data_IF_404678486184
#
_entry.id   IF_404678486184
#
_cell.length_a   1.000
_cell.length_b   1.000
_cell.length_c   1.000
_cell.angle_alpha   90.00
_cell.angle_beta   90.00
_cell.angle_gamma   90.00
#
_symmetry.space_group_name_H-M   'P 1'
#
loop_
_entity.id
_entity.type
_entity.pdbx_description
1 polymer ?
#
# COMPACT_ATOMS: atom_id res chain seq x y z
N UNK A 1 68.05 -21.94 10.40
CA UNK A 1 66.51 -21.85 11.15
C UNK A 1 65.41 -20.71 10.94
N UNK A 2 65.52 -20.14 9.46
CA UNK A 2 64.65 -18.56 9.24
C UNK A 2 63.88 -18.98 8.07
N UNK A 3 63.58 -20.16 7.89
CA UNK A 3 62.60 -20.40 6.63
C UNK A 3 61.19 -21.06 7.29
N UNK A 4 60.91 -21.36 8.35
CA UNK A 4 59.80 -21.97 8.71
C UNK A 4 59.07 -20.95 9.22
N UNK A 5 59.33 -19.86 10.16
CA UNK A 5 58.51 -18.49 10.50
C UNK A 5 57.42 -18.00 9.23
N UNK A 6 58.13 -18.23 8.19
CA UNK A 6 57.22 -17.20 6.77
C UNK A 6 56.29 -18.01 6.26
N UNK A 7 56.22 -19.35 6.37
CA UNK A 7 55.11 -20.23 5.84
C UNK A 7 53.90 -20.23 6.15
N UNK A 8 53.92 -20.08 8.23
CA UNK A 8 52.93 -20.11 9.03
C UNK A 8 51.79 -19.06 8.55
N UNK A 9 52.36 -17.48 8.52
CA UNK A 9 51.48 -16.67 8.54
C UNK A 9 50.85 -16.18 7.06
N UNK A 10 51.33 -16.89 6.28
CA UNK A 10 50.26 -16.97 4.77
C UNK A 10 48.93 -18.13 4.39
N UNK A 11 48.48 -18.57 5.58
CA UNK A 11 47.38 -19.47 5.59
C UNK A 11 46.39 -19.31 6.63
N UNK A 12 46.34 -17.99 7.16
CA UNK A 12 45.47 -17.43 8.19
C UNK A 12 44.27 -16.31 7.65
N UNK A 13 45.34 -15.95 6.43
CA UNK A 13 44.38 -14.83 5.54
C UNK A 13 43.20 -15.05 5.06
N UNK A 14 43.19 -15.87 3.96
CA UNK A 14 41.91 -16.58 3.64
C UNK A 14 40.38 -16.97 4.17
N UNK A 15 40.73 -17.06 5.64
CA UNK A 15 39.23 -18.10 6.39
C UNK A 15 38.70 -16.70 6.98
N UNK A 16 39.23 -15.45 7.01
CA UNK A 16 38.26 -14.31 7.46
C UNK A 16 37.25 -13.29 6.30
N UNK A 17 37.39 -13.87 5.52
CA UNK A 17 36.90 -13.49 4.23
C UNK A 17 35.22 -14.40 3.74
N UNK A 18 35.38 -15.39 4.10
CA UNK A 18 34.11 -16.55 4.14
C UNK A 18 33.11 -15.75 5.21
N UNK A 19 33.00 -14.84 5.82
CA UNK A 19 31.94 -15.13 7.29
C UNK A 19 30.81 -13.42 6.83
N UNK A 20 31.45 -12.79 5.55
CA UNK A 20 30.60 -12.13 5.46
C UNK A 20 29.44 -11.64 4.43
N UNK A 21 29.44 -13.38 4.04
CA UNK A 21 28.60 -13.77 2.65
C UNK A 21 26.66 -13.91 3.05
N UNK A 22 26.42 -14.30 4.25
CA UNK A 22 25.06 -14.38 4.71
C UNK A 22 24.08 -13.63 4.53
N UNK A 23 24.73 -12.01 5.30
CA UNK A 23 23.33 -11.52 5.58
C UNK A 23 22.72 -11.20 4.11
N UNK A 24 23.31 -10.64 2.94
CA UNK A 24 22.89 -10.82 1.69
C UNK A 24 21.84 -11.08 0.49
N UNK A 25 22.34 -12.46 1.25
CA UNK A 25 21.15 -13.47 0.50
C UNK A 25 20.45 -13.54 1.34
N UNK A 26 19.66 -13.42 2.49
CA UNK A 26 18.71 -13.83 2.99
C UNK A 26 17.77 -11.90 2.88
N UNK A 27 18.39 -11.01 2.85
CA UNK A 27 17.99 -9.67 2.25
C UNK A 27 17.08 -10.03 1.11
N UNK A 28 17.99 -10.28 -0.05
CA UNK A 28 17.29 -10.75 -1.07
C UNK A 28 15.72 -11.71 -0.89
N UNK A 29 16.57 -12.41 -0.39
CA UNK A 29 15.51 -14.06 -0.61
C UNK A 29 14.18 -13.04 0.17
N UNK A 30 13.78 -12.34 1.28
CA UNK A 30 13.27 -11.63 2.08
C UNK A 30 12.42 -10.45 0.50
N UNK A 31 12.94 -9.97 0.30
CA UNK A 31 12.58 -9.19 -0.68
C UNK A 31 12.04 -9.78 -2.14
N UNK A 32 12.43 -10.76 -2.44
CA UNK A 32 11.49 -11.45 -3.03
C UNK A 32 10.49 -12.56 -2.92
N UNK A 33 10.18 -12.44 -1.75
CA UNK A 33 9.22 -13.19 -1.19
C UNK A 33 7.79 -12.35 -1.17
N UNK A 34 8.29 -10.93 -0.09
CA UNK A 34 7.24 -10.05 -0.50
C UNK A 34 6.57 -9.74 -1.88
N UNK A 35 7.74 -9.23 -2.89
CA UNK A 35 7.46 -9.15 -4.26
C UNK A 35 6.00 -10.37 -5.09
N UNK A 36 6.59 -11.39 -4.48
CA UNK A 36 5.73 -12.70 -5.02
C UNK A 36 4.53 -12.72 -4.39
N UNK A 37 4.53 -12.12 -2.99
CA UNK A 37 3.18 -12.04 -2.46
C UNK A 37 2.05 -11.22 -2.68
N UNK A 38 2.77 -9.74 -3.41
CA UNK A 38 2.09 -8.52 -3.58
C UNK A 38 1.38 -9.08 -4.99
N UNK A 39 2.22 -9.55 -6.08
CA UNK A 39 1.56 -10.23 -7.05
C UNK A 39 0.60 -10.76 -7.32
N UNK A 40 0.56 -12.30 -6.26
CA UNK A 40 -0.65 -12.98 -6.14
C UNK A 40 -1.73 -12.60 -5.70
N UNK A 41 -1.63 -11.30 -4.10
CA UNK A 41 -2.78 -10.58 -3.79
C UNK A 41 -3.00 -9.91 -5.25
N UNK A 42 -2.70 -9.16 -6.00
CA UNK A 42 -3.09 -8.26 -6.86
C UNK A 42 -3.47 -9.12 -8.03
N UNK A 43 -3.42 -10.58 -8.21
CA UNK A 43 -3.67 -11.18 -9.57
C UNK A 43 -5.17 -11.65 -8.45
N UNK A 44 -5.00 -12.05 -7.51
CA UNK A 44 -6.27 -12.51 -6.95
C UNK A 44 -7.46 -11.61 -6.62
N UNK A 45 -7.36 -10.03 -6.58
CA UNK A 45 -7.85 -9.07 -5.96
C UNK A 45 -8.10 -9.24 -4.09
N UNK A 46 -7.20 -10.12 -3.70
CA UNK A 46 -7.66 -10.00 -2.45
C UNK A 46 -6.11 -9.41 -1.34
N UNK A 47 -6.57 -8.45 -0.73
CA UNK A 47 -5.55 -7.58 -0.19
C UNK A 47 -6.45 -6.28 0.79
N UNK A 48 -5.35 -6.33 1.99
CA UNK A 48 -5.85 -5.14 2.23
C UNK A 48 -4.64 -4.11 2.40
N UNK A 49 -5.23 -3.04 2.02
CA UNK A 49 -4.31 -1.96 2.09
C UNK A 49 -4.32 -0.90 3.17
N UNK A 50 -3.27 -0.86 4.27
CA UNK A 50 -3.06 0.12 5.59
C UNK A 50 -2.56 0.99 5.26
N UNK A 51 -3.61 2.21 5.59
CA UNK A 51 -2.97 3.57 5.69
C UNK A 51 -1.98 4.04 6.89
N UNK A 52 -1.27 4.78 6.34
CA UNK A 52 -0.73 5.28 7.48
C UNK A 52 -0.48 6.93 7.53
N UNK A 53 -0.13 7.52 6.49
CA UNK A 53 -0.26 8.69 6.40
C UNK A 53 -1.64 9.63 4.92
N UNK A 54 -2.18 10.11 5.87
CA UNK A 54 -3.17 11.15 4.68
C UNK A 54 -2.42 12.63 4.10
N UNK A 55 -2.34 12.34 2.91
CA UNK A 55 -2.00 13.96 2.17
C UNK A 55 -2.94 14.93 1.69
N UNK A 56 -3.31 15.50 2.24
CA UNK A 56 -4.18 16.92 1.48
C UNK A 56 -4.08 17.44 0.39
N UNK A 57 -5.16 17.72 -0.46
CA UNK A 57 -4.89 18.59 -1.34
C UNK A 57 -3.87 19.96 -1.01
N UNK A 58 -4.17 20.51 0.04
CA UNK A 58 -2.99 21.65 0.59
C UNK A 58 -1.67 21.22 0.81
N UNK A 59 -1.30 20.20 0.73
CA UNK A 59 0.27 19.49 0.78
C UNK A 59 0.33 19.67 2.55
N UNK A 60 -0.75 19.46 3.47
CA UNK A 60 -0.71 18.68 4.69
C UNK A 60 -0.46 17.38 4.72
N UNK A 61 0.57 16.94 4.97
CA UNK A 61 0.55 15.19 5.73
C UNK A 61 -0.01 15.18 7.28
N UNK A 62 -1.01 14.15 7.43
CA UNK A 62 -1.32 13.59 8.81
C UNK A 62 -1.27 12.53 9.17
N UNK A 63 -0.43 12.30 9.94
CA UNK A 63 -0.40 10.79 10.42
C UNK A 63 -1.54 9.97 11.13
N UNK A 64 -1.27 8.78 10.51
CA UNK A 64 -2.69 8.27 10.72
C UNK A 64 -2.41 7.23 11.91
N UNK A 65 -3.24 7.49 13.40
CA UNK A 65 -2.76 6.06 14.79
C UNK A 65 -4.12 5.66 14.57
N UNK A 66 -4.96 5.13 13.81
CA UNK A 66 -5.15 4.14 13.72
C UNK A 66 -5.66 3.36 12.76
N UNK A 67 -6.00 1.97 12.42
CA UNK A 67 -5.80 1.17 11.68
C UNK A 67 -6.74 1.47 10.15
N UNK A 68 -6.94 2.54 9.74
CA UNK A 68 -7.47 2.48 8.57
C UNK A 68 -7.62 1.46 6.95
N UNK A 69 -7.87 0.98 6.77
CA UNK A 69 -8.15 0.21 5.55
C UNK A 69 -8.62 0.66 3.83
N UNK A 70 -8.13 0.32 3.43
CA UNK A 70 -8.97 0.32 1.89
C UNK A 70 -8.46 -1.65 1.57
N UNK A 71 -9.28 -2.25 1.23
CA UNK A 71 -9.88 -3.96 1.33
C UNK A 71 -10.34 -4.15 -0.15
N UNK A 72 -9.79 -5.24 -0.73
CA UNK A 72 -10.67 -5.84 -1.83
C UNK A 72 -10.41 -7.56 -1.54
N UNK A 73 -12.07 -7.65 -1.54
CA UNK A 73 -12.31 -9.26 -1.12
C UNK A 73 -12.44 -9.77 -2.24
N UNK A 74 -11.99 -10.74 -3.23
CA UNK A 74 -12.84 -10.89 -4.41
C UNK A 74 -13.91 -10.26 -5.22
N UNK A 75 -15.28 -10.14 -4.51
CA UNK A 75 -15.83 -9.14 -5.15
C UNK A 75 -16.30 -8.36 -4.79
N UNK A 76 -15.95 -8.25 -3.73
CA UNK A 76 -16.01 -6.52 -2.60
C UNK A 76 -15.40 -5.15 -2.57
N UNK A 77 -15.44 -4.34 -2.57
CA UNK A 77 -14.54 -3.68 -2.22
C UNK A 77 -14.91 -2.60 -0.76
N UNK A 78 -14.10 -2.61 0.24
CA UNK A 78 -14.49 -2.32 1.62
C UNK A 78 -13.59 -1.10 2.06
N UNK A 79 -14.14 0.08 2.38
CA UNK A 79 -13.34 1.55 1.94
C UNK A 79 -13.68 2.12 3.89
N UNK A 80 -12.63 1.74 4.66
CA UNK A 80 -12.57 2.49 6.05
C UNK A 80 -11.49 3.57 6.02
N UNK A 81 -11.66 4.75 5.63
CA UNK A 81 -10.64 5.77 5.60
C UNK A 81 -11.30 7.19 6.59
N UNK A 82 -10.23 7.93 6.86
CA UNK A 82 -10.62 9.28 7.63
C UNK A 82 -10.70 10.35 6.86
N UNK A 83 -11.39 11.52 6.55
CA UNK A 83 -11.30 12.93 5.84
C UNK A 83 -10.73 14.04 6.61
N UNK A 84 -9.95 13.98 6.02
CA UNK A 84 -9.25 15.42 6.67
C UNK A 84 -9.49 16.79 5.59
N UNK A 85 -9.93 16.59 4.41
CA UNK A 85 -10.15 17.63 3.93
C UNK A 85 -11.69 18.39 3.73
N UNK A 86 -11.46 19.20 2.57
CA UNK A 86 -12.62 20.39 2.65
C UNK A 86 -13.93 19.56 1.86
N UNK A 87 -15.33 19.64 2.46
CA UNK A 87 -16.80 19.26 1.82
C UNK A 87 -16.86 20.94 1.17
N UNK A 88 -17.65 20.71 0.30
CA UNK A 88 -18.45 21.70 -0.10
C UNK A 88 -20.21 21.50 0.25
N UNK A 89 -20.15 20.39 0.72
CA UNK A 89 -21.73 20.15 1.39
C UNK A 89 -21.39 20.07 2.50
N UNK A 90 -22.45 20.29 3.30
CA UNK A 90 -22.31 19.60 4.71
C UNK A 90 -22.56 18.84 5.36
N UNK A 91 -21.70 17.53 5.76
CA UNK A 91 -22.50 16.19 6.30
C UNK A 91 -23.60 16.68 6.61
N UNK A 92 -25.16 15.59 6.47
CA UNK A 92 -26.03 15.35 7.28
C UNK A 92 -25.98 14.97 8.45
N UNK A 93 -24.87 14.35 8.81
CA UNK A 93 -24.79 13.68 10.18
C UNK A 93 -22.88 13.93 10.75
N UNK A 94 -22.33 15.03 11.71
CA UNK A 94 -21.18 15.01 11.58
C UNK A 94 -20.66 13.78 12.33
N UNK A 95 -21.17 12.82 13.22
CA UNK A 95 -20.64 11.46 13.31
C UNK A 95 -19.81 10.92 12.42
N UNK A 96 -20.77 11.15 11.40
CA UNK A 96 -20.02 10.29 9.94
C UNK A 96 -18.85 10.60 8.69
N UNK A 97 -18.28 11.63 9.89
CA UNK A 97 -16.95 11.99 9.46
C UNK A 97 -16.14 10.48 8.80
N UNK A 98 -15.27 10.78 7.23
CA UNK A 98 -14.30 9.90 6.83
C UNK A 98 -15.38 9.59 5.51
N UNK A 99 -14.36 8.39 5.08
CA UNK A 99 -15.00 7.76 3.71
C UNK A 99 -14.63 6.02 4.08
N UNK A 100 -16.09 5.68 4.38
CA UNK A 100 -16.63 4.39 4.86
C UNK A 100 -17.66 3.81 4.17
N UNK A 101 -17.61 2.90 3.74
CA UNK A 101 -18.53 1.98 2.89
C UNK A 101 -17.90 0.82 2.27
N UNK A 102 -18.75 -0.49 1.88
CA UNK A 102 -18.62 -1.37 1.46
C UNK A 102 -19.48 -1.45 0.44
N UNK A 103 -18.77 -2.00 -0.65
CA UNK A 103 -19.60 -2.54 -1.91
C UNK A 103 -19.17 -3.68 -2.82
N UNK A 104 -20.06 -4.33 -3.91
CA UNK A 104 -19.91 -5.33 -4.49
C UNK A 104 -20.28 -4.81 -5.74
N UNK A 105 -20.73 -3.53 -6.15
CA UNK A 105 -21.14 -2.73 -7.26
C UNK A 105 -19.83 -1.86 -7.70
N UNK A 106 -19.53 -2.38 -8.52
CA UNK A 106 -17.79 -1.54 -8.34
C UNK A 106 -17.33 -1.59 -10.21
N UNK A 107 -16.59 -1.06 -10.85
CA UNK A 107 -16.03 -1.37 -12.01
C UNK A 107 -13.98 -0.76 -11.75
N UNK A 108 -13.59 -2.01 -12.01
CA UNK A 108 -12.02 -2.03 -12.34
C UNK A 108 -11.49 -1.60 -14.10
N UNK A 109 -11.13 0.21 -14.20
CA UNK A 109 -10.22 0.13 -15.21
C UNK A 109 -8.81 0.18 -14.73
N UNK A 110 -8.54 0.23 -15.62
CA UNK A 110 -7.17 0.43 -16.15
C UNK A 110 -6.17 -0.56 -15.00
N UNK A 111 -6.48 -1.47 -14.60
CA UNK A 111 -5.78 -2.55 -14.63
C UNK A 111 -4.38 -3.46 -15.04
N UNK A 112 -3.00 -2.33 -14.56
CA UNK A 112 -2.18 -2.44 -15.51
C UNK A 112 -0.82 -3.12 -14.26
N UNK A 113 0.33 -3.39 -14.44
CA UNK A 113 1.12 -3.74 -13.97
C UNK A 113 2.21 -3.27 -15.49
N UNK A 114 2.95 -2.18 -14.74
CA UNK A 114 4.03 -1.51 -15.45
C UNK A 114 5.51 -1.63 -14.47
N UNK A 115 6.23 -2.20 -15.32
CA UNK A 115 8.05 -2.48 -14.23
C UNK A 115 7.37 -2.71 -13.17
N UNK A 116 7.89 -2.38 -12.45
CA UNK A 116 7.70 -2.38 -10.54
C UNK A 116 6.25 -1.98 -9.90
N UNK A 117 5.61 -1.70 -10.48
CA UNK A 117 4.04 -1.04 -10.49
C UNK A 117 2.99 -1.52 -11.06
N UNK A 118 2.23 -1.63 -9.72
CA UNK A 118 0.83 -2.23 -9.60
C UNK A 118 0.13 -0.80 -10.24
N UNK A 119 -1.09 -0.71 -11.05
CA UNK A 119 -1.86 0.41 -11.09
C UNK A 119 -3.82 -0.54 -11.24
N UNK A 120 -4.03 0.47 -10.58
CA UNK A 120 -5.84 0.36 -10.78
C UNK A 120 -6.77 1.60 -10.51
N UNK A 121 -7.88 2.31 -11.25
CA UNK A 121 -8.79 2.54 -11.25
C UNK A 121 -9.83 1.85 -10.60
N UNK A 122 -10.72 2.31 -9.69
CA UNK A 122 -12.16 1.84 -9.24
C UNK A 122 -13.27 2.95 -9.22
N UNK A 123 -14.34 2.51 -9.86
CA UNK A 123 -15.82 2.98 -9.52
C UNK A 123 -16.69 2.49 -9.18
N UNK A 124 -16.23 3.23 -7.93
CA UNK A 124 -17.95 2.15 -7.05
C UNK A 124 -18.94 2.86 -7.75
N UNK A 125 -19.68 2.29 -7.53
CA UNK A 125 -21.44 2.84 -8.08
C UNK A 125 -22.75 2.26 -6.99
N UNK A 126 -23.69 3.05 -7.00
CA UNK A 126 -24.85 2.70 -5.74
C UNK A 126 -24.74 2.40 -4.54
N UNK A 127 -23.79 3.15 -4.16
CA UNK A 127 -22.87 3.55 -2.53
C UNK A 127 -24.81 4.20 -1.85
N UNK A 128 -24.67 3.83 -0.70
CA UNK A 128 -25.95 4.11 0.26
C UNK A 128 -25.80 5.48 0.34
N UNK A 129 -26.92 6.14 0.47
CA UNK A 129 -27.20 7.78 0.51
C UNK A 129 -26.59 7.89 1.55
N UNK A 130 -27.28 7.37 3.09
CA UNK A 130 -27.27 7.44 4.31
C UNK A 130 -25.53 7.61 4.86
N UNK A 131 -24.65 7.29 3.91
CA UNK A 131 -22.84 6.95 4.29
C UNK A 131 -22.28 8.26 3.38
N UNK A 132 -22.63 9.26 3.61
CA UNK A 132 -21.95 10.84 3.15
C UNK A 132 -20.68 10.17 1.91
N UNK A 133 -20.93 9.45 1.68
CA UNK A 133 -19.80 8.42 0.78
C UNK A 133 -20.13 8.14 -1.07
N UNK A 134 -21.95 8.87 -0.67
CA UNK A 134 -22.29 8.58 -2.42
C UNK A 134 -21.74 9.34 -3.34
N UNK A 135 -20.96 10.27 -2.60
CA UNK A 135 -19.99 11.29 -3.61
C UNK A 135 -18.67 10.99 -4.27
N UNK A 136 -18.21 9.57 -3.65
CA UNK A 136 -17.03 8.83 -4.09
C UNK A 136 -17.04 8.55 -5.68
N UNK A 137 -16.19 9.03 -6.32
CA UNK A 137 -16.77 8.65 -8.04
C UNK A 137 -15.77 7.57 -8.33
N UNK A 138 -14.28 7.79 -7.72
CA UNK A 138 -13.26 7.37 -8.24
C UNK A 138 -12.11 6.89 -7.39
N UNK A 139 -11.34 5.90 -7.16
CA UNK A 139 -10.20 5.65 -6.83
C UNK A 139 -8.90 5.23 -7.37
N UNK A 140 -8.10 5.85 -7.38
CA UNK A 140 -6.90 5.85 -7.85
C UNK A 140 -5.46 4.66 -7.33
N UNK A 141 -5.45 3.38 -7.25
CA UNK A 141 -4.61 3.20 -6.43
C UNK A 141 -3.28 2.48 -7.46
N UNK A 142 -2.14 2.44 -6.36
CA UNK A 142 -1.15 2.41 -6.87
C UNK A 142 -0.11 1.91 -6.14
N UNK A 143 0.56 0.79 -6.31
CA UNK A 143 1.19 0.22 -5.36
C UNK A 143 2.96 -0.48 -5.95
N UNK A 144 3.81 -0.41 -5.14
CA UNK A 144 5.02 -0.89 -5.75
C UNK A 144 5.12 -2.58 -5.36
N UNK A 145 6.06 -3.24 -5.82
CA UNK A 145 6.16 -4.88 -5.92
C UNK A 145 7.07 -5.13 -4.52
N UNK A 146 7.39 -4.25 -3.69
CA UNK A 146 7.55 -4.29 -2.36
C UNK A 146 6.71 -3.53 -1.10
N UNK A 147 5.15 -3.35 -1.89
CA UNK A 147 3.78 -3.74 -1.01
C UNK A 147 3.64 -2.12 -0.89
N UNK A 148 4.52 -1.02 -0.75
CA UNK A 148 4.47 0.77 -0.45
C UNK A 148 3.47 0.64 -1.28
N UNK A 149 2.45 1.72 -1.50
CA UNK A 149 1.47 2.07 -2.17
C UNK A 149 0.64 3.51 -1.83
N UNK A 150 0.37 3.90 -2.70
CA UNK A 150 -0.85 5.12 -2.57
C UNK A 150 -2.32 5.25 -3.30
N UNK A 151 -2.71 5.37 -2.56
CA UNK A 151 -4.56 5.31 -2.56
C UNK A 151 -4.95 6.68 -2.51
N UNK A 152 -5.35 7.11 -3.97
CA UNK A 152 -6.38 8.88 -4.12
C UNK A 152 -7.73 8.18 -4.28
N UNK A 153 -8.31 9.05 -3.67
CA UNK A 153 -10.01 8.90 -3.60
C UNK A 153 -9.97 10.26 -4.41
N UNK A 154 -11.35 10.05 -5.45
CA UNK A 154 -11.77 11.37 -5.65
C UNK A 154 -13.39 11.42 -5.50
N UNK A 155 -14.09 12.75 -5.41
CA UNK A 155 -15.31 12.81 -4.95
C UNK A 155 -15.89 14.05 -5.74
N UNK A 156 -17.22 14.17 -5.71
CA UNK A 156 -18.01 15.01 -5.97
C UNK A 156 -17.48 16.35 -5.35
N UNK A 157 -18.15 16.12 -4.10
CA UNK A 157 -18.42 17.14 -3.14
C UNK A 157 -17.50 17.48 -2.07
N UNK A 158 -16.12 16.70 -2.30
CA UNK A 158 -15.40 17.00 -1.82
C UNK A 158 -13.64 17.45 -2.10
N UNK A 159 -12.59 18.24 -1.58
CA UNK A 159 -12.05 17.71 -1.79
C UNK A 159 -10.95 16.63 -2.50
N UNK A 160 -10.34 16.56 -3.36
CA UNK A 160 -9.24 14.79 -3.28
C UNK A 160 -8.52 15.30 -2.37
N UNK A 161 -8.48 13.67 -1.90
CA UNK A 161 -7.15 13.24 -0.56
C UNK A 161 -6.40 12.13 -1.01
N UNK A 162 -4.66 11.61 -0.41
CA UNK A 162 -4.31 10.55 -0.65
C UNK A 162 -4.02 9.96 0.59
N UNK A 163 -3.73 8.68 0.32
CA UNK A 163 -3.66 8.01 1.66
C UNK A 163 -2.37 7.40 0.99
N UNK A 164 -0.55 7.12 1.93
CA UNK A 164 0.15 6.58 1.96
C UNK A 164 0.06 5.34 2.74
N UNK A 165 0.75 4.12 2.48
CA UNK A 165 0.15 2.95 3.14
C UNK A 165 1.31 1.95 2.24
N UNK A 166 0.96 1.07 3.06
CA UNK A 166 0.93 -0.69 2.17
C UNK A 166 -0.09 -2.00 2.15
N UNK A 167 0.57 -2.88 1.35
CA UNK A 167 -0.25 -3.97 1.09
C UNK A 167 -0.31 -4.81 2.41
N UNK A 168 -1.14 -5.77 2.72
CA UNK A 168 -1.09 -7.06 3.54
C UNK A 168 -2.11 -7.94 2.78
N UNK A 169 -1.90 -9.29 3.23
CA UNK A 169 -2.75 -10.43 2.51
C UNK A 169 -3.78 -10.71 2.95
N UNK A 170 -5.36 -11.28 2.72
CA UNK A 170 -6.01 -11.17 3.40
C UNK A 170 -6.48 -12.66 3.25
#
# INVERSE_FOLDING_TARGET
MKSILTSMFSLVFPVAALLCSCNSAKMSQRAKANQDSVAVWWQSNRFAFHATNALLMSGTNVNLTSDYTFEMRNDSVIVWLPYFGRSFVAPTDPSQGGIKFATDNYTIKDKKQEKKMYKMTILPKGLPAFQNTKDVQQMYFTVSNDGYGTLQIQSLNRTPISFYGYLAGK
#
